data_IF_818175794481
#
_entry.id   IF_818175794481
#
_cell.length_a   1.000
_cell.length_b   1.000
_cell.length_c   1.000
_cell.angle_alpha   90.00
_cell.angle_beta   90.00
_cell.angle_gamma   90.00
#
_symmetry.space_group_name_H-M   'P 1'
#
loop_
_entity.id
_entity.type
_entity.pdbx_description
1 polymer ?
#
# COMPACT_ATOMS: atom_id res chain seq x y z
N UNK A 1 -48.05 -5.87 -7.33
CA UNK A 1 -48.28 -7.43 -7.85
C UNK A 1 -47.46 -8.11 -8.13
N UNK A 2 -46.93 -7.84 -9.40
CA UNK A 2 -45.84 -8.92 -9.79
C UNK A 2 -44.71 -9.27 -9.44
N UNK A 3 -44.36 -7.86 -8.17
CA UNK A 3 -43.36 -7.67 -7.38
C UNK A 3 -43.70 -9.06 -5.89
N UNK A 4 -44.37 -8.81 -5.57
CA UNK A 4 -44.71 -9.72 -4.23
C UNK A 4 -44.78 -11.02 -4.61
N UNK A 5 -45.13 -11.52 -5.85
CA UNK A 5 -45.04 -12.68 -6.41
C UNK A 5 -43.81 -13.54 -6.32
N UNK A 6 -42.80 -12.59 -6.95
CA UNK A 6 -41.25 -13.29 -6.72
C UNK A 6 -40.60 -13.55 -6.00
N UNK A 7 -41.03 -12.68 -4.75
CA UNK A 7 -40.28 -12.91 -3.46
C UNK A 7 -40.51 -13.99 -2.66
N UNK A 8 -41.84 -14.65 -3.35
CA UNK A 8 -42.45 -15.73 -2.16
C UNK A 8 -42.25 -17.35 -2.70
N UNK A 9 -41.25 -17.30 -4.26
CA UNK A 9 -40.76 -17.82 -4.81
C UNK A 9 -39.63 -18.70 -4.62
N UNK A 10 -38.52 -17.74 -4.07
CA UNK A 10 -36.90 -17.87 -3.97
C UNK A 10 -36.92 -18.28 -2.20
N UNK A 11 -38.05 -18.22 -1.25
CA UNK A 11 -37.98 -18.61 -0.08
C UNK A 11 -37.99 -20.38 0.30
N UNK A 12 -38.72 -20.87 -0.92
CA UNK A 12 -39.63 -22.19 -0.90
C UNK A 12 -38.33 -23.10 -1.39
N UNK A 13 -37.40 -22.34 -2.21
CA UNK A 13 -36.42 -23.88 -2.53
C UNK A 13 -34.83 -23.67 -1.57
N UNK A 14 -35.03 -22.88 -0.03
CA UNK A 14 -33.69 -22.77 0.54
C UNK A 14 -34.41 -23.77 1.82
N UNK A 15 -35.33 -24.21 1.69
CA UNK A 15 -35.67 -25.10 3.27
C UNK A 15 -35.86 -26.47 3.17
N UNK A 16 -35.05 -27.39 1.51
CA UNK A 16 -34.89 -28.61 1.61
C UNK A 16 -33.49 -28.82 0.73
N UNK A 17 -32.47 -28.54 2.01
CA UNK A 17 -31.52 -29.99 1.62
C UNK A 17 -30.69 -29.70 2.54
N UNK A 18 -31.18 -30.92 3.93
CA UNK A 18 -29.99 -31.08 4.29
C UNK A 18 -29.31 -31.12 5.27
N UNK A 19 -29.72 -31.11 6.93
CA UNK A 19 -28.89 -32.20 7.87
C UNK A 19 -29.09 -33.32 7.98
N UNK A 20 -28.14 -34.02 9.10
CA UNK A 20 -26.37 -34.33 9.43
C UNK A 20 -25.68 -35.60 9.11
N UNK A 21 -24.76 -35.82 8.90
CA UNK A 21 -24.06 -37.20 10.01
C UNK A 21 -22.85 -36.86 10.23
N UNK A 22 -22.35 -37.68 11.58
CA UNK A 22 -21.70 -37.73 12.50
C UNK A 22 -19.85 -38.08 12.13
N UNK A 23 -19.14 -37.74 12.24
CA UNK A 23 -18.08 -38.76 12.95
C UNK A 23 -16.72 -37.97 13.53
N UNK A 24 -16.37 -38.12 15.07
CA UNK A 24 -15.32 -37.90 15.86
C UNK A 24 -14.32 -38.57 15.23
N UNK A 25 -13.01 -38.77 15.44
CA UNK A 25 -12.60 -39.61 17.20
C UNK A 25 -11.13 -38.51 17.07
N UNK A 26 -11.26 -38.73 18.38
CA UNK A 26 -9.89 -37.68 19.43
C UNK A 26 -8.52 -38.01 19.26
N UNK A 27 -8.08 -36.60 19.55
CA UNK A 27 -6.47 -37.37 19.75
C UNK A 27 -5.98 -36.34 20.86
N UNK A 28 -6.18 -36.21 22.01
CA UNK A 28 -5.05 -35.96 23.19
C UNK A 28 -4.27 -35.05 23.26
N UNK A 29 -4.11 -33.95 23.46
CA UNK A 29 -2.97 -33.69 24.28
C UNK A 29 -3.37 -32.31 25.54
N UNK A 30 -2.33 -32.49 27.03
CA UNK A 30 -2.60 -32.25 28.10
C UNK A 30 -1.25 -31.29 27.91
N UNK A 31 -2.07 -29.77 28.96
CA UNK A 31 -0.92 -29.29 30.22
C UNK A 31 -0.44 -28.36 29.26
N UNK A 32 -0.40 -27.17 29.64
CA UNK A 32 -0.02 -26.52 30.72
C UNK A 32 0.18 -25.23 30.35
N UNK A 33 -0.45 -23.88 30.78
CA UNK A 33 -0.32 -23.17 32.34
C UNK A 33 -1.37 -22.24 32.40
N UNK A 34 -2.25 -22.52 33.78
CA UNK A 34 -2.91 -21.49 34.14
C UNK A 34 -1.99 -20.71 35.14
N UNK A 35 -2.14 -19.57 34.82
CA UNK A 35 -1.71 -18.27 35.73
C UNK A 35 -3.23 -17.81 35.77
N UNK A 36 -3.80 -17.52 36.75
CA UNK A 36 -4.78 -16.80 37.29
C UNK A 36 -4.86 -16.13 38.43
N UNK A 37 -4.07 -14.66 37.58
CA UNK A 37 -3.72 -13.22 38.18
C UNK A 37 -5.20 -13.19 39.28
N UNK A 38 -5.30 -13.56 40.86
CA UNK A 38 -6.60 -12.69 41.29
C UNK A 38 -6.56 -11.82 41.88
N UNK A 39 -6.99 -11.08 41.41
CA UNK A 39 -7.13 -9.56 42.45
C UNK A 39 -7.97 -9.18 43.86
N UNK A 40 -7.77 -9.52 44.71
CA UNK A 40 -8.77 -8.76 45.55
C UNK A 40 -7.89 -8.39 46.86
N UNK A 41 -8.02 -7.35 48.00
CA UNK A 41 -8.05 -6.94 48.97
C UNK A 41 -6.78 -6.24 49.54
N UNK A 42 -6.52 -5.20 49.66
CA UNK A 42 -5.70 -4.78 50.74
C UNK A 42 -5.51 -5.18 52.53
N UNK A 43 -4.44 -4.69 52.86
CA UNK A 43 -4.60 -4.69 54.19
C UNK A 43 -2.96 -3.72 54.55
N UNK A 44 -3.36 -2.64 55.41
CA UNK A 44 -3.15 -1.72 56.04
C UNK A 44 -2.12 -2.08 57.23
N UNK A 45 -1.20 -2.06 57.29
CA UNK A 45 -0.22 -2.54 58.09
C UNK A 45 0.62 -1.51 58.28
N UNK A 46 0.84 -0.44 59.54
CA UNK A 46 1.60 0.34 60.24
C UNK A 46 2.87 -0.02 60.68
N UNK A 47 3.97 0.72 61.01
CA UNK A 47 5.29 0.59 61.51
C UNK A 47 6.27 -0.83 61.77
N UNK A 48 7.43 -1.03 61.20
CA UNK A 48 8.34 -0.51 62.32
C UNK A 48 9.71 0.01 61.55
N UNK A 49 10.54 0.88 61.53
CA UNK A 49 11.77 1.21 61.35
C UNK A 49 12.57 0.56 62.39
N UNK A 50 13.39 -0.31 61.10
CA UNK A 50 14.66 -1.31 61.60
C UNK A 50 15.74 -0.60 60.66
N UNK A 51 16.78 0.31 61.57
CA UNK A 51 17.80 0.89 60.71
C UNK A 51 18.97 -0.30 60.92
N UNK A 52 19.09 -0.50 59.20
CA UNK A 52 20.11 -1.22 59.24
C UNK A 52 20.82 -0.31 57.76
N UNK A 53 21.72 0.17 58.40
CA UNK A 53 22.77 0.97 57.49
C UNK A 53 23.56 0.01 56.68
N UNK A 54 22.87 -0.47 55.38
CA UNK A 54 23.31 -1.12 53.96
C UNK A 54 23.82 0.19 53.03
N UNK A 55 24.78 -0.21 53.02
CA UNK A 55 25.44 0.53 51.79
C UNK A 55 24.25 0.29 50.87
N UNK A 56 23.44 1.39 50.09
CA UNK A 56 23.18 0.69 49.08
C UNK A 56 24.02 1.18 47.73
N UNK A 57 24.44 -0.03 47.15
CA UNK A 57 24.81 0.37 45.99
C UNK A 57 23.99 0.97 45.11
N UNK A 58 23.98 2.20 44.85
CA UNK A 58 22.89 3.45 43.94
C UNK A 58 23.05 2.31 42.36
N UNK A 59 22.71 1.44 42.38
CA UNK A 59 22.37 0.86 40.81
C UNK A 59 21.50 1.82 40.24
N UNK A 60 22.26 2.57 39.89
CA UNK A 60 21.22 3.38 38.56
C UNK A 60 20.29 2.68 37.84
N UNK A 61 19.35 3.00 38.18
CA UNK A 61 18.33 2.28 37.28
C UNK A 61 17.73 3.04 35.95
N UNK A 62 18.02 2.45 35.20
CA UNK A 62 17.11 2.65 33.75
C UNK A 62 16.63 3.76 33.71
N UNK A 63 15.70 4.08 34.55
CA UNK A 63 14.88 5.24 34.43
C UNK A 63 15.25 6.55 35.31
N UNK A 64 16.55 6.87 36.12
CA UNK A 64 17.12 7.28 36.69
C UNK A 64 17.72 8.15 35.76
N UNK A 65 18.40 7.89 34.42
CA UNK A 65 18.59 8.29 33.38
C UNK A 65 17.78 9.71 33.09
N UNK A 66 18.65 10.65 32.63
CA UNK A 66 18.03 11.89 31.95
C UNK A 66 17.67 11.69 30.42
N UNK A 67 16.43 12.02 30.40
CA UNK A 67 15.57 11.63 29.15
C UNK A 67 16.23 11.99 28.14
N UNK A 68 17.08 13.20 27.58
CA UNK A 68 17.92 12.65 26.56
C UNK A 68 18.54 11.71 26.30
N UNK A 69 19.46 10.92 27.28
CA UNK A 69 20.06 9.83 27.25
C UNK A 69 19.05 8.87 27.22
N UNK A 70 18.04 8.09 27.92
CA UNK A 70 16.89 7.59 27.52
C UNK A 70 16.80 7.56 26.35
N UNK A 71 16.17 8.49 25.60
CA UNK A 71 15.73 8.92 24.27
C UNK A 71 16.77 8.05 23.25
N UNK A 72 17.65 8.30 23.20
CA UNK A 72 18.96 8.12 22.61
C UNK A 72 19.11 6.87 22.54
N UNK A 73 19.05 6.09 23.89
CA UNK A 73 18.91 4.51 24.23
C UNK A 73 17.85 3.99 23.35
N UNK A 74 16.64 4.35 23.49
CA UNK A 74 15.54 3.87 22.62
C UNK A 74 15.49 4.16 21.08
N UNK A 75 16.40 5.16 20.46
CA UNK A 75 16.31 5.32 19.36
C UNK A 75 17.15 4.35 19.01
N UNK A 76 17.97 3.60 19.66
CA UNK A 76 18.52 2.68 18.94
C UNK A 76 18.29 1.15 18.56
N UNK A 77 16.79 1.11 19.60
CA UNK A 77 16.49 -0.61 19.52
C UNK A 77 16.02 -0.58 18.25
N UNK A 78 15.54 -1.82 17.75
CA UNK A 78 14.60 -2.23 16.55
C UNK A 78 13.27 -2.25 17.03
N UNK A 79 12.16 -2.27 16.17
CA UNK A 79 10.60 -1.94 16.23
C UNK A 79 10.40 -2.85 17.55
N UNK A 80 10.39 -4.37 17.46
CA UNK A 80 10.17 -5.47 18.43
C UNK A 80 11.37 -4.55 20.12
N UNK A 81 12.21 -4.00 19.78
CA UNK A 81 12.69 -3.54 21.18
C UNK A 81 11.92 -2.77 21.44
N UNK A 82 11.18 -1.35 20.76
CA UNK A 82 10.29 -0.63 21.27
C UNK A 82 9.43 -1.20 21.84
N UNK A 83 8.86 -1.73 21.32
CA UNK A 83 7.33 -2.54 21.64
C UNK A 83 7.71 -4.13 22.77
N UNK A 84 8.79 -3.97 23.48
CA UNK A 84 9.39 -4.84 25.02
C UNK A 84 9.36 -3.86 25.79
N UNK A 85 9.94 -2.65 25.40
CA UNK A 85 10.39 -1.37 26.22
C UNK A 85 8.74 -1.18 26.84
N UNK A 86 8.14 -0.97 25.70
CA UNK A 86 6.41 -0.34 26.28
C UNK A 86 5.84 -1.32 26.77
N UNK A 87 6.14 -2.51 27.12
CA UNK A 87 5.66 -3.46 27.96
C UNK A 87 6.21 -3.63 29.40
N UNK A 88 6.79 -2.75 29.88
CA UNK A 88 7.56 -2.77 31.04
C UNK A 88 7.09 -2.15 31.95
N UNK A 89 6.87 -0.58 31.65
CA UNK A 89 6.20 0.13 32.60
C UNK A 89 5.68 1.13 31.64
N UNK A 90 4.54 1.73 32.30
CA UNK A 90 3.18 2.95 31.39
C UNK A 90 4.38 4.32 31.18
N UNK A 91 5.27 4.35 31.71
CA UNK A 91 5.88 5.98 30.82
C UNK A 91 6.74 5.31 30.13
N UNK A 92 8.00 3.84 30.17
CA UNK A 92 8.25 3.46 29.03
C UNK A 92 7.42 3.23 27.84
N UNK A 93 5.84 2.88 28.39
CA UNK A 93 4.90 2.87 27.10
C UNK A 93 4.75 4.45 26.33
N UNK A 94 4.84 5.13 26.97
CA UNK A 94 4.47 6.59 26.82
C UNK A 94 5.80 7.04 25.65
N UNK A 95 6.95 7.10 26.58
CA UNK A 95 8.01 7.02 25.56
C UNK A 95 8.48 6.25 24.44
N UNK A 96 8.42 4.53 24.29
CA UNK A 96 8.26 4.18 23.27
C UNK A 96 7.62 3.96 22.02
N UNK A 97 5.88 4.53 22.32
CA UNK A 97 4.76 4.87 21.53
C UNK A 97 5.13 6.03 20.94
N UNK A 98 6.04 7.17 21.24
CA UNK A 98 6.48 8.66 21.17
C UNK A 98 7.13 8.35 19.26
N UNK A 99 6.55 9.23 18.29
CA UNK A 99 6.90 9.25 16.73
C UNK A 99 7.76 9.23 16.48
N UNK A 100 9.24 10.22 17.04
CA UNK A 100 10.51 10.33 16.94
C UNK A 100 11.07 9.08 16.88
N UNK A 101 11.04 8.29 17.45
CA UNK A 101 11.26 7.21 17.83
C UNK A 101 10.94 6.10 16.30
N UNK A 102 10.14 6.47 15.94
CA UNK A 102 9.37 5.73 14.58
C UNK A 102 9.72 6.41 13.69
N UNK A 103 9.97 7.66 13.21
CA UNK A 103 10.26 7.93 12.06
C UNK A 103 10.92 7.35 11.53
N UNK A 104 12.32 7.09 12.10
CA UNK A 104 13.12 6.70 11.05
C UNK A 104 13.16 4.89 10.96
N UNK A 105 12.32 4.72 11.12
CA UNK A 105 12.10 2.87 10.88
C UNK A 105 11.01 3.02 10.00
N UNK A 106 10.19 3.89 9.85
CA UNK A 106 9.45 3.75 8.87
C UNK A 106 9.38 4.22 7.44
N UNK A 107 10.72 5.70 7.75
CA UNK A 107 11.22 5.99 6.64
C UNK A 107 12.01 5.42 5.64
N UNK A 108 13.01 4.30 6.75
CA UNK A 108 13.90 3.02 6.39
C UNK A 108 13.44 2.19 5.89
N UNK A 109 12.31 1.19 6.44
CA UNK A 109 11.72 0.13 6.04
C UNK A 109 10.59 0.44 4.54
N UNK A 110 9.44 1.56 4.98
CA UNK A 110 8.51 1.44 3.99
C UNK A 110 8.59 2.97 3.01
N UNK A 111 9.49 4.16 3.62
CA UNK A 111 9.44 5.02 2.98
C UNK A 111 9.70 5.01 1.51
N UNK A 112 9.90 3.98 0.46
CA UNK A 112 9.84 3.71 -0.72
C UNK A 112 8.40 3.06 -1.25
N UNK A 113 7.82 2.81 -0.29
CA UNK A 113 6.23 2.44 -1.39
C UNK A 113 5.00 3.13 -0.64
N UNK A 114 5.21 3.77 0.68
CA UNK A 114 4.42 4.05 1.37
C UNK A 114 4.44 5.73 0.63
N UNK A 115 3.19 6.94 -0.50
CA UNK A 115 3.16 7.99 -0.39
C UNK A 115 1.96 8.82 0.65
N UNK A 116 2.42 9.97 -0.25
CA UNK A 116 0.70 10.89 0.16
C UNK A 116 -0.57 10.07 -0.01
N UNK A 117 -0.78 9.47 -0.77
CA UNK A 117 -2.41 8.67 -0.99
C UNK A 117 -2.16 7.67 -0.41
N UNK A 118 -1.16 6.94 0.52
CA UNK A 118 -0.68 5.57 1.14
C UNK A 118 -1.48 6.30 2.77
N UNK A 119 -0.95 7.69 3.12
CA UNK A 119 -1.16 8.20 4.03
C UNK A 119 -2.74 8.86 4.20
N UNK A 120 -2.91 9.69 3.27
CA UNK A 120 -4.08 9.84 3.16
C UNK A 120 -5.32 8.43 3.73
N UNK A 121 -5.19 7.34 2.96
CA UNK A 121 -5.55 6.13 3.56
C UNK A 121 -5.55 5.92 4.51
N UNK A 122 -4.57 6.16 5.43
CA UNK A 122 -4.35 5.55 6.38
C UNK A 122 -5.06 6.20 7.43
N UNK A 123 -5.08 7.48 7.15
CA UNK A 123 -6.00 9.06 7.71
C UNK A 123 -7.23 8.79 7.71
N UNK A 124 -8.06 7.96 6.47
CA UNK A 124 -9.30 7.76 6.21
C UNK A 124 -9.94 6.08 7.06
N UNK A 125 -8.84 5.22 7.64
CA UNK A 125 -9.28 4.29 7.82
C UNK A 125 -8.83 4.49 9.22
N UNK A 126 -8.25 5.30 10.08
CA UNK A 126 -7.99 5.76 11.85
C UNK A 126 -9.48 6.41 12.06
N UNK A 127 -9.78 7.66 10.90
CA UNK A 127 -11.06 8.40 11.24
C UNK A 127 -12.27 7.44 11.18
N UNK A 128 -12.53 6.27 10.31
CA UNK A 128 -13.17 5.65 10.24
C UNK A 128 -13.40 4.26 11.13
N UNK A 129 -12.59 4.01 12.19
CA UNK A 129 -12.21 2.99 13.02
C UNK A 129 -12.98 4.33 14.34
N UNK A 130 -12.65 5.22 14.94
CA UNK A 130 -13.25 6.18 15.45
C UNK A 130 -14.35 6.13 15.82
N UNK A 131 -14.84 6.88 14.17
CA UNK A 131 -15.98 7.88 13.87
C UNK A 131 -17.18 6.33 14.02
N UNK A 132 -16.68 5.29 14.65
CA UNK A 132 -17.42 4.31 15.23
C UNK A 132 -17.84 4.28 16.31
N UNK A 133 -17.22 5.43 17.18
CA UNK A 133 -17.64 5.53 18.56
C UNK A 133 -18.40 7.08 18.91
N UNK A 134 -18.94 7.58 17.83
CA UNK A 134 -18.69 9.11 17.82
C UNK A 134 -19.61 9.92 16.82
N UNK A 135 -20.23 8.60 15.93
CA UNK A 135 -21.64 9.18 14.87
C UNK A 135 -22.96 9.41 15.51
N UNK A 136 -23.45 9.71 16.59
CA UNK A 136 -24.07 10.39 16.74
C UNK A 136 -24.86 11.39 16.10
N UNK A 137 -26.01 11.31 15.09
CA UNK A 137 -26.14 12.63 14.64
C UNK A 137 -25.34 12.79 13.07
N UNK A 138 -25.58 12.25 12.19
CA UNK A 138 -25.71 12.74 11.00
C UNK A 138 -26.53 11.74 10.38
N UNK A 139 -28.07 12.41 10.21
CA UNK A 139 -28.85 11.54 9.49
C UNK A 139 -28.28 11.37 7.68
N UNK A 140 -28.96 10.17 7.00
CA UNK A 140 -28.77 9.65 5.97
C UNK A 140 -28.07 8.70 5.32
N UNK A 141 -28.28 7.83 4.21
CA UNK A 141 -27.87 7.08 3.54
C UNK A 141 -26.15 6.46 3.40
N UNK A 142 -25.16 7.57 3.35
CA UNK A 142 -23.98 7.56 4.22
C UNK A 142 -23.68 6.46 4.94
N UNK A 143 -24.62 5.78 5.40
CA UNK A 143 -24.53 4.89 6.78
C UNK A 143 -24.95 3.40 6.58
N UNK A 144 -25.58 3.49 5.23
CA UNK A 144 -25.53 2.53 4.52
C UNK A 144 -24.59 1.45 3.24
N UNK A 145 -23.99 2.93 2.62
CA UNK A 145 -22.73 2.79 1.80
C UNK A 145 -21.31 2.71 2.81
N UNK A 146 -21.56 3.10 3.89
CA UNK A 146 -19.87 2.52 4.53
C UNK A 146 -19.94 1.11 5.31
N UNK A 147 -21.54 0.64 5.90
CA UNK A 147 -21.66 -0.19 5.82
C UNK A 147 -21.52 -1.69 4.83
N UNK A 148 -21.97 -1.42 3.69
CA UNK A 148 -21.72 -2.29 2.73
C UNK A 148 -20.34 -2.27 2.00
N UNK A 149 -19.42 -1.12 2.43
CA UNK A 149 -17.95 -1.19 1.87
C UNK A 149 -17.19 -2.23 2.75
N UNK A 150 -17.78 -2.16 4.76
CA UNK A 150 -16.79 -3.20 5.74
C UNK A 150 -17.42 -4.87 4.62
N UNK A 151 -18.07 -4.98 4.27
CA UNK A 151 -18.64 -6.33 3.83
C UNK A 151 -17.68 -6.89 2.73
N UNK A 152 -17.92 -5.75 1.96
CA UNK A 152 -16.92 -6.08 0.48
C UNK A 152 -15.00 -5.99 0.73
N UNK A 153 -14.92 -5.43 1.52
CA UNK A 153 -13.03 -5.02 1.74
C UNK A 153 -13.15 -5.48 2.68
N UNK A 154 -13.14 -6.21 4.09
CA UNK A 154 -12.94 -7.38 4.77
C UNK A 154 -13.44 -8.61 4.76
N UNK A 155 -13.43 -9.40 3.36
CA UNK A 155 -13.25 -10.61 3.75
C UNK A 155 -13.15 -11.20 5.01
N UNK A 156 -14.37 -11.67 5.85
CA UNK A 156 -13.84 -12.39 7.19
C UNK A 156 -13.10 -13.43 7.09
N UNK A 157 -11.82 -13.30 7.87
CA UNK A 157 -11.05 -13.96 8.17
C UNK A 157 -10.85 -13.83 9.60
N UNK A 158 -11.42 -14.96 10.50
CA UNK A 158 -10.94 -15.41 11.55
C UNK A 158 -9.79 -16.05 11.79
N UNK A 159 -8.56 -15.01 12.36
CA UNK A 159 -7.04 -15.42 12.32
C UNK A 159 -7.51 -15.07 13.94
N UNK A 160 -7.59 -15.85 14.68
CA UNK A 160 -7.00 -15.74 16.12
C UNK A 160 -5.05 -15.63 16.45
N UNK A 161 -4.87 -14.96 15.71
CA UNK A 161 -3.64 -14.13 16.26
C UNK A 161 -3.79 -13.31 17.26
N UNK A 162 -3.10 -13.27 18.87
CA UNK A 162 -3.24 -12.57 19.46
C UNK A 162 -2.45 -11.28 19.33
N UNK A 163 -3.47 -10.50 19.15
CA UNK A 163 -3.36 -8.98 18.44
C UNK A 163 -3.20 -8.19 20.29
N UNK A 164 -2.20 -7.87 20.23
CA UNK A 164 -1.32 -6.60 21.33
C UNK A 164 -2.55 -5.61 20.96
N UNK A 165 -3.38 -5.71 22.34
CA UNK A 165 -5.06 -5.05 22.23
C UNK A 165 -4.59 -3.30 22.42
N UNK A 166 -4.41 -2.49 21.74
CA UNK A 166 -4.01 -1.33 21.46
C UNK A 166 -4.31 -0.25 22.94
N UNK A 167 -4.33 -0.09 23.50
CA UNK A 167 -5.00 0.92 24.06
C UNK A 167 -6.05 2.21 23.86
N UNK A 168 -6.71 2.30 24.01
CA UNK A 168 -8.04 3.59 23.32
C UNK A 168 -7.70 4.77 23.73
N UNK A 169 -6.62 5.38 23.93
CA UNK A 169 -6.59 6.62 24.23
C UNK A 169 -5.54 7.05 23.62
N UNK A 170 -5.19 6.74 22.60
CA UNK A 170 -4.15 7.77 21.48
C UNK A 170 -4.98 8.29 20.35
N UNK A 171 -4.39 9.56 19.52
CA UNK A 171 -5.04 9.99 18.43
C UNK A 171 -4.29 9.18 17.61
N UNK A 172 -5.14 8.00 16.98
CA UNK A 172 -4.80 7.12 15.94
C UNK A 172 -4.46 7.07 14.90
N UNK A 173 -3.90 8.23 14.75
CA UNK A 173 -2.87 8.57 13.41
C UNK A 173 -1.32 8.91 13.64
N UNK A 174 -1.21 8.30 15.13
CA UNK A 174 0.25 8.37 14.86
C UNK A 174 1.09 7.43 14.20
N UNK A 175 2.51 8.09 13.73
CA UNK A 175 3.86 7.14 13.17
C UNK A 175 3.84 5.54 13.45
N UNK A 176 3.84 5.33 15.07
CA UNK A 176 3.84 4.05 15.53
C UNK A 176 2.63 3.09 15.05
N UNK A 177 1.19 3.50 15.15
CA UNK A 177 0.03 3.13 14.70
C UNK A 177 0.58 2.61 13.83
N UNK A 178 0.46 3.32 12.75
CA UNK A 178 0.57 3.54 11.12
C UNK A 178 1.49 2.39 10.73
N UNK A 179 2.87 2.46 11.54
CA UNK A 179 3.63 1.30 11.43
C UNK A 179 3.29 -0.20 11.63
N UNK A 180 2.48 -0.16 12.93
CA UNK A 180 1.99 -1.60 13.62
C UNK A 180 1.28 -2.04 12.64
N UNK A 181 0.55 -0.96 12.11
CA UNK A 181 -0.64 -1.58 10.90
C UNK A 181 -0.48 -1.96 9.62
N UNK A 182 0.83 -1.33 9.44
CA UNK A 182 1.63 -2.05 8.13
C UNK A 182 2.42 -3.32 8.43
N UNK A 183 3.02 -2.99 9.42
CA UNK A 183 3.90 -4.71 9.88
C UNK A 183 2.81 -5.81 10.24
N UNK A 184 1.75 -5.76 10.84
CA UNK A 184 0.46 -6.80 11.24
C UNK A 184 -0.10 -7.37 10.17
N UNK A 185 -0.07 -6.79 8.43
CA UNK A 185 -1.11 -7.00 7.45
C UNK A 185 -2.34 -6.90 7.91
N UNK A 186 -2.72 -5.72 8.74
CA UNK A 186 -3.77 -5.16 9.11
C UNK A 186 -4.48 -4.24 8.07
N UNK A 187 -3.84 -3.60 7.52
CA UNK A 187 -3.85 -1.99 6.31
C UNK A 187 -3.76 -2.51 4.81
N UNK A 188 -4.49 -2.19 4.44
CA UNK A 188 -4.56 -1.91 2.87
C UNK A 188 -4.26 -0.89 2.33
N UNK A 189 -3.09 -0.68 1.82
CA UNK A 189 -2.56 0.76 1.39
C UNK A 189 -2.65 0.91 0.11
N UNK A 190 -2.71 1.90 -0.52
CA UNK A 190 -2.53 2.38 -2.54
C UNK A 190 -0.74 2.37 -2.41
N UNK A 191 -0.17 2.11 -3.80
CA UNK A 191 1.06 1.88 -3.98
C UNK A 191 0.91 1.44 -5.66
N UNK A 192 1.73 1.54 -6.20
CA UNK A 192 2.06 0.67 -7.64
C UNK A 192 3.59 -0.35 -7.66
N UNK A 193 2.72 -1.13 -8.72
CA UNK A 193 3.69 -2.47 -9.20
C UNK A 193 3.66 -2.37 -10.37
N UNK A 194 5.17 -2.54 -10.41
CA UNK A 194 6.14 -2.94 -11.89
C UNK A 194 5.57 -3.96 -12.17
N UNK A 195 5.16 -4.29 -13.90
CA UNK A 195 4.99 -5.43 -13.80
C UNK A 195 6.29 -6.61 -14.66
N UNK A 196 5.91 -7.62 -13.98
CA UNK A 196 7.30 -9.01 -14.35
C UNK A 196 6.86 -9.49 -15.77
N UNK A 197 7.81 -9.93 -16.59
CA UNK A 197 7.87 -10.54 -17.71
C UNK A 197 7.50 -11.77 -17.66
N UNK A 198 6.34 -12.19 -17.12
CA UNK A 198 5.06 -13.40 -16.79
C UNK A 198 4.97 -13.88 -18.59
N UNK A 199 5.93 -13.89 -19.35
CA UNK A 199 6.02 -14.14 -20.60
C UNK A 199 4.73 -13.12 -21.31
N UNK A 200 4.33 -12.59 -21.04
CA UNK A 200 2.72 -11.51 -21.66
C UNK A 200 3.92 -9.92 -22.15
N UNK A 201 4.83 -10.22 -23.67
CA UNK A 201 5.21 -9.24 -24.06
C UNK A 201 4.88 -8.22 -24.43
N UNK A 202 3.57 -7.99 -24.30
CA UNK A 202 2.34 -6.88 -24.47
C UNK A 202 2.85 -5.68 -23.25
N UNK A 203 3.35 -6.34 -22.13
CA UNK A 203 2.91 -5.40 -21.05
C UNK A 203 4.32 -4.99 -20.78
N UNK A 204 5.37 -5.10 -21.28
CA UNK A 204 6.80 -5.01 -20.84
C UNK A 204 6.99 -3.70 -20.05
N UNK A 205 7.87 -3.25 -19.11
CA UNK A 205 7.88 -1.78 -18.79
C UNK A 205 6.69 -1.14 -18.24
N UNK A 206 5.17 -1.66 -18.10
CA UNK A 206 4.64 -1.00 -17.27
C UNK A 206 4.28 -1.32 -15.87
N UNK A 207 3.71 -0.47 -15.30
CA UNK A 207 3.32 -0.33 -13.71
C UNK A 207 2.32 0.10 -13.44
N UNK A 208 1.13 -0.80 -12.56
CA UNK A 208 -0.18 -0.16 -12.07
C UNK A 208 -0.70 -0.08 -10.67
N UNK A 209 -1.29 0.20 -10.96
CA UNK A 209 -2.33 0.78 -9.69
C UNK A 209 -2.45 -0.49 -8.83
N UNK A 210 -2.19 -0.64 -7.30
CA UNK A 210 -3.07 -1.47 -5.82
C UNK A 210 -3.14 -1.05 -5.22
N UNK A 211 -4.45 -1.65 -4.46
CA UNK A 211 -3.99 -1.69 -2.83
C UNK A 211 -2.78 -3.05 -2.62
N UNK A 212 -2.27 -2.88 -1.62
CA UNK A 212 -0.88 -3.73 -1.11
C UNK A 212 -1.48 -3.81 0.21
N UNK A 213 -1.11 -5.22 0.64
CA UNK A 213 -1.29 -5.66 2.35
C UNK A 213 -0.35 -6.46 2.29
N UNK A 214 0.63 -6.58 3.67
CA UNK A 214 2.47 -7.15 4.21
C UNK A 214 1.85 -8.48 4.16
N UNK A 215 2.67 -9.28 4.32
CA UNK A 215 3.17 -10.58 5.05
C UNK A 215 4.18 -10.27 5.35
N UNK A 216 4.16 -10.42 6.94
CA UNK A 216 5.37 -10.30 7.74
C UNK A 216 5.81 -11.87 8.04
N UNK A 217 5.18 -13.24 7.48
CA UNK A 217 5.88 -14.26 7.71
C UNK A 217 7.09 -14.42 6.17
N UNK A 218 6.39 -13.86 5.70
CA UNK A 218 7.26 -13.83 3.90
C UNK A 218 8.30 -13.08 3.65
N UNK A 219 7.75 -11.55 3.87
CA UNK A 219 8.18 -10.28 3.68
C UNK A 219 8.10 -10.25 2.00
N UNK A 220 6.45 -10.80 2.03
CA UNK A 220 6.09 -10.24 0.69
C UNK A 220 4.54 -9.50 0.34
N UNK A 221 4.08 -9.09 -0.34
CA UNK A 221 2.98 -8.59 -0.30
C UNK A 221 1.68 -9.43 -1.02
N UNK A 222 0.60 -9.18 -0.65
CA UNK A 222 -0.99 -9.51 -1.48
C UNK A 222 -1.34 -8.52 -2.05
N UNK A 223 -1.30 -7.99 -3.15
CA UNK A 223 -2.04 -7.13 -4.26
C UNK A 223 -3.17 -7.60 -4.86
N UNK A 224 -4.32 -6.50 -4.80
CA UNK A 224 -5.49 -5.86 -5.22
C UNK A 224 -5.51 -5.25 -6.01
N UNK A 225 -5.99 -5.06 -7.33
CA UNK A 225 -5.80 -4.45 -8.54
C UNK A 225 -7.26 -3.81 -8.57
N UNK A 226 -7.57 -2.61 -9.54
CA UNK A 226 -9.15 -2.35 -8.89
C UNK A 226 -9.78 -3.00 -9.96
N UNK A 227 -11.07 -2.98 -9.25
CA UNK A 227 -12.22 -4.16 -10.30
C UNK A 227 -12.16 -3.63 -11.22
N UNK A 228 -12.32 -4.33 -12.75
CA UNK A 228 -12.96 -4.26 -14.13
C UNK A 228 -13.69 -4.94 -14.29
N UNK A 229 -15.52 -4.23 -14.17
CA UNK A 229 -16.44 -4.80 -14.58
C UNK A 229 -16.97 -6.14 -13.77
N UNK A 230 -17.09 -7.22 -13.71
CA UNK A 230 -18.34 -7.99 -13.10
C UNK A 230 -16.83 -9.22 -12.97
N UNK A 231 -15.64 -9.09 -12.96
CA UNK A 231 -14.71 -10.11 -12.77
C UNK A 231 -14.36 -10.05 -11.39
N UNK A 232 -13.75 -11.37 -10.63
CA UNK A 232 -13.57 -11.30 -9.86
C UNK A 232 -12.11 -10.24 -9.70
N UNK A 233 -12.03 -9.53 -8.64
CA UNK A 233 -10.70 -8.73 -8.23
C UNK A 233 -9.68 -9.58 -8.14
N UNK A 234 -8.98 -9.52 -8.96
CA UNK A 234 -7.23 -10.18 -9.11
C UNK A 234 -6.58 -9.90 -7.92
N UNK A 235 -6.03 -11.17 -7.33
CA UNK A 235 -5.38 -10.87 -5.86
C UNK A 235 -3.91 -11.66 -6.25
N UNK A 236 -3.15 -10.57 -6.87
CA UNK A 236 -1.38 -11.46 -6.89
C UNK A 236 -0.93 -11.87 -5.60
N UNK A 237 -0.90 -12.50 -5.36
CA UNK A 237 0.30 -13.12 -3.64
C UNK A 237 1.84 -13.33 -3.83
N UNK A 238 2.66 -13.00 -3.03
CA UNK A 238 4.40 -13.02 -3.38
C UNK A 238 5.02 -12.27 -3.81
N UNK A 239 3.94 -10.49 -3.70
CA UNK A 239 4.95 -9.71 -4.50
C UNK A 239 5.98 -8.98 -3.93
N UNK A 240 6.97 -9.24 -4.46
CA UNK A 240 8.00 -8.86 -3.24
C UNK A 240 8.63 -7.39 -3.33
N UNK A 241 9.04 -6.52 -2.63
CA UNK A 241 9.76 -5.37 -2.23
C UNK A 241 10.21 -4.45 -3.49
N UNK A 242 10.87 -5.46 -4.96
CA UNK A 242 11.62 -4.83 -5.77
C UNK A 242 10.82 -4.44 -7.17
N UNK A 243 9.39 -4.90 -6.63
CA UNK A 243 8.44 -4.74 -7.66
C UNK A 243 7.76 -3.46 -6.88
N UNK A 244 7.90 -3.00 -5.91
CA UNK A 244 6.51 -1.74 -5.48
C UNK A 244 7.74 0.11 -5.74
N UNK A 245 6.56 0.78 -6.04
CA UNK A 245 6.96 1.64 -5.60
C UNK A 245 5.50 2.64 -5.26
N UNK A 246 6.01 3.88 -4.43
CA UNK A 246 4.79 4.70 -3.91
C UNK A 246 4.55 5.51 -5.42
N UNK A 247 3.18 5.79 -5.60
CA UNK A 247 2.51 6.33 -6.42
C UNK A 247 3.09 7.68 -6.95
N UNK A 248 3.66 7.47 -7.69
CA UNK A 248 4.42 9.22 -8.59
C UNK A 248 3.17 10.57 -8.44
N UNK A 249 2.21 10.10 -8.47
CA UNK A 249 1.51 11.10 -9.01
C UNK A 249 -0.16 10.82 -8.33
N UNK A 250 -0.90 12.04 -7.60
CA UNK A 250 -2.07 11.71 -7.24
C UNK A 250 -3.44 11.58 -8.38
N UNK A 251 -2.77 10.81 -9.26
CA UNK A 251 -4.28 10.90 -10.13
C UNK A 251 -5.28 9.41 -9.91
N UNK A 252 -6.49 9.93 -9.98
CA UNK A 252 -7.22 8.62 -9.67
C UNK A 252 -7.17 7.78 -11.05
N UNK A 253 -7.27 6.17 -10.89
CA UNK A 253 -6.84 5.30 -12.06
C UNK A 253 -7.44 5.48 -12.92
N UNK A 254 -9.04 6.22 -13.27
CA UNK A 254 -9.51 6.37 -14.30
C UNK A 254 -9.40 7.24 -15.32
N UNK A 255 -8.52 8.26 -14.06
CA UNK A 255 -8.53 9.84 -14.89
C UNK A 255 -7.39 9.87 -15.85
N UNK A 256 -7.25 10.92 -16.62
CA UNK A 256 -5.71 10.85 -17.42
C UNK A 256 -5.46 11.68 -17.07
N UNK A 257 -4.18 11.83 -16.88
CA UNK A 257 -3.06 12.74 -16.08
C UNK A 257 -2.79 13.86 -16.98
N UNK A 258 -3.19 15.16 -16.46
CA UNK A 258 -2.85 16.71 -17.36
C UNK A 258 -1.69 16.45 -17.49
N UNK A 259 -0.92 16.46 -18.55
CA UNK A 259 0.61 16.77 -18.98
C UNK A 259 1.27 18.04 -19.16
N UNK A 260 2.01 18.73 -17.65
CA UNK A 260 2.27 19.84 -17.72
C UNK A 260 3.90 20.25 -18.44
N UNK A 261 4.32 18.38 -18.72
CA UNK A 261 5.66 18.93 -18.98
C UNK A 261 5.94 18.57 -20.79
N UNK A 262 4.75 18.75 -21.21
CA UNK A 262 4.53 18.25 -23.14
C UNK A 262 5.92 19.47 -23.80
N UNK A 263 6.00 21.09 -22.71
CA UNK A 263 7.36 21.59 -23.58
C UNK A 263 8.43 21.76 -23.19
N UNK A 264 9.01 20.81 -22.42
CA UNK A 264 9.89 20.49 -21.99
C UNK A 264 10.75 19.51 -22.18
N UNK A 265 10.18 18.50 -23.22
CA UNK A 265 10.15 17.21 -24.01
C UNK A 265 11.68 17.50 -25.09
N UNK A 266 12.41 17.26 -25.02
CA UNK A 266 13.45 17.00 -25.93
C UNK A 266 13.85 15.38 -25.80
N UNK A 267 14.68 15.03 -27.47
CA UNK A 267 15.02 13.86 -27.53
C UNK A 267 15.93 13.05 -26.46
N UNK A 268 15.89 12.15 -26.29
CA UNK A 268 16.31 11.44 -24.93
C UNK A 268 16.11 10.95 -23.74
N UNK A 269 15.19 12.38 -23.31
CA UNK A 269 14.18 12.50 -21.99
C UNK A 269 13.50 11.25 -21.77
N UNK A 270 13.35 10.59 -20.90
CA UNK A 270 12.81 9.44 -20.23
C UNK A 270 11.09 10.16 -20.14
N UNK A 271 10.36 9.27 -20.10
CA UNK A 271 8.85 9.81 -19.65
C UNK A 271 8.12 8.01 -19.58
N UNK A 272 7.08 8.19 -18.42
CA UNK A 272 5.61 7.25 -18.81
C UNK A 272 5.00 8.15 -19.24
N UNK A 273 3.86 7.54 -19.92
CA UNK A 273 2.89 7.49 -20.59
C UNK A 273 1.29 6.34 -20.44
N UNK A 274 0.11 7.02 -19.84
CA UNK A 274 -0.80 6.06 -19.56
C UNK A 274 -1.34 5.38 -20.81
N UNK A 275 -1.53 4.55 -20.51
CA UNK A 275 -2.46 3.44 -21.17
C UNK A 275 -3.56 2.54 -20.47
N UNK A 276 -4.80 2.57 -21.78
CA UNK A 276 -5.78 1.88 -20.80
C UNK A 276 -6.23 0.56 -22.20
N UNK A 277 -6.52 -0.53 -22.01
CA UNK A 277 -7.40 -1.11 -23.13
C UNK A 277 -8.54 -0.67 -23.25
N UNK A 278 -9.36 -0.28 -22.73
CA UNK A 278 -10.73 0.49 -23.23
C UNK A 278 -11.22 1.07 -21.76
N UNK A 279 -12.51 1.70 -21.66
CA UNK A 279 -12.80 2.78 -21.15
C UNK A 279 -13.13 2.29 -19.47
N UNK A 280 -13.48 0.83 -19.23
CA UNK A 280 -13.64 0.49 -18.48
C UNK A 280 -12.73 -0.20 -17.60
N UNK A 281 -11.20 0.08 -18.23
CA UNK A 281 -10.04 -0.22 -17.38
C UNK A 281 -9.31 1.13 -17.39
N UNK A 282 -8.44 0.87 -15.27
CA UNK A 282 -7.99 2.10 -14.99
C UNK A 282 -6.97 1.53 -16.39
N UNK A 283 -5.89 3.14 -16.38
CA UNK A 283 -4.62 3.49 -16.64
C UNK A 283 -3.44 2.56 -16.04
N UNK A 284 -2.51 1.94 -17.02
CA UNK A 284 -1.32 1.88 -16.34
C UNK A 284 0.04 2.63 -16.92
N UNK A 285 0.61 2.91 -16.51
CA UNK A 285 2.01 3.81 -16.79
C UNK A 285 3.06 2.91 -17.51
N UNK A 286 3.34 3.29 -18.71
CA UNK A 286 4.47 3.11 -19.66
C UNK A 286 5.78 3.55 -19.76
N UNK A 287 6.87 3.04 -19.75
CA UNK A 287 7.71 3.24 -19.82
C UNK A 287 8.60 3.84 -20.99
N UNK A 288 8.81 5.11 -21.49
CA UNK A 288 9.58 5.20 -22.97
C UNK A 288 10.51 6.37 -22.73
N UNK A 289 10.82 6.97 -24.28
CA UNK A 289 11.70 7.93 -24.34
C UNK A 289 11.45 8.89 -26.02
N UNK A 290 11.89 10.03 -25.28
CA UNK A 290 11.62 10.66 -26.41
C UNK A 290 13.05 10.72 -27.77
N UNK A 291 12.03 10.59 -29.01
CA UNK A 291 12.76 10.19 -29.82
C UNK A 291 13.42 11.35 -30.60
N UNK A 292 13.86 11.65 -31.87
CA UNK A 292 14.14 12.24 -33.08
C UNK A 292 12.47 12.01 -34.22
N UNK A 293 12.81 13.35 -34.69
CA UNK A 293 11.61 13.19 -35.79
C UNK A 293 12.74 13.10 -36.82
N UNK A 294 11.41 12.05 -37.99
CA UNK A 294 12.02 11.62 -39.03
C UNK A 294 12.95 12.13 -39.70
N UNK A 295 13.01 13.37 -40.08
CA UNK A 295 13.45 14.32 -41.05
C UNK A 295 14.54 14.77 -39.97
N UNK A 296 14.76 14.58 -38.59
CA UNK A 296 16.29 15.41 -37.98
C UNK A 296 17.43 14.76 -38.71
N UNK A 297 18.07 14.88 -38.91
CA UNK A 297 19.72 14.62 -38.95
C UNK A 297 20.46 13.98 -37.87
N UNK A 298 19.73 13.54 -36.89
CA UNK A 298 20.38 12.97 -35.70
C UNK A 298 21.51 13.90 -35.17
N UNK A 299 22.22 15.33 -35.59
CA UNK A 299 22.78 15.63 -34.92
C UNK A 299 22.59 16.64 -33.58
N UNK A 300 23.06 16.33 -32.60
CA UNK A 300 22.65 16.53 -31.14
C UNK A 300 23.17 17.97 -30.98
N UNK A 301 24.12 18.71 -31.84
CA UNK A 301 24.46 20.32 -31.64
C UNK A 301 23.34 20.73 -32.40
N UNK A 302 22.67 20.49 -33.24
CA UNK A 302 21.63 21.41 -34.02
C UNK A 302 20.38 21.08 -34.27
N UNK A 303 19.69 19.94 -33.52
CA UNK A 303 18.41 19.32 -33.57
C UNK A 303 17.22 20.42 -33.18
N UNK A 304 15.89 20.45 -34.16
CA UNK A 304 15.08 21.71 -33.63
C UNK A 304 13.88 20.48 -33.54
N UNK A 305 14.06 19.15 -33.35
CA UNK A 305 13.00 18.66 -32.35
C UNK A 305 12.77 19.17 -31.22
N UNK A 306 13.12 19.67 -30.28
CA UNK A 306 12.90 20.50 -29.12
C UNK A 306 11.98 21.54 -29.11
N UNK A 307 11.79 22.13 -30.20
CA UNK A 307 11.02 23.15 -30.57
C UNK A 307 9.94 23.15 -31.84
N UNK A 308 9.47 21.73 -32.16
CA UNK A 308 8.93 21.07 -33.15
C UNK A 308 7.24 21.03 -32.46
N UNK A 309 5.90 21.44 -32.69
CA UNK A 309 5.09 20.52 -31.98
C UNK A 309 4.86 19.60 -31.96
N UNK A 310 5.35 18.31 -32.62
CA UNK A 310 5.52 17.19 -32.86
C UNK A 310 6.38 16.64 -32.04
N UNK A 311 6.18 15.67 -30.92
CA UNK A 311 6.97 15.08 -29.98
C UNK A 311 7.05 13.22 -30.71
N UNK A 312 8.07 12.85 -30.59
CA UNK A 312 8.42 11.65 -30.71
C UNK A 312 8.43 10.92 -29.86
N UNK A 313 7.39 10.13 -29.29
CA UNK A 313 7.87 8.85 -28.44
C UNK A 313 8.10 7.41 -28.64
N UNK A 314 9.08 7.07 -28.16
CA UNK A 314 10.05 5.79 -28.39
C UNK A 314 9.58 4.71 -27.12
N UNK A 315 9.18 3.79 -27.22
CA UNK A 315 9.39 2.26 -26.60
C UNK A 315 10.05 1.04 -27.17
N UNK A 316 11.30 1.54 -26.80
CA UNK A 316 12.17 0.31 -27.56
C UNK A 316 12.01 -1.01 -27.25
N UNK A 317 11.74 -1.57 -25.67
CA UNK A 317 11.59 -2.62 -25.77
C UNK A 317 10.66 -3.24 -26.32
N UNK A 318 9.70 -2.65 -27.27
CA UNK A 318 9.39 -3.57 -28.83
C UNK A 318 9.93 -3.59 -29.75
N UNK A 319 9.90 -4.10 -30.89
CA UNK A 319 10.54 -4.91 -31.64
C UNK A 319 10.87 -3.39 -32.94
N UNK A 320 10.93 -2.93 -34.13
CA UNK A 320 11.49 -1.94 -34.93
C UNK A 320 10.18 -1.99 -35.78
N UNK A 321 9.67 -2.97 -36.09
CA UNK A 321 8.55 -3.16 -36.95
C UNK A 321 7.20 -3.35 -36.43
N UNK A 322 7.19 -2.93 -34.68
CA UNK A 322 6.13 -3.46 -34.00
C UNK A 322 5.42 -1.77 -34.03
N UNK A 323 4.42 -1.72 -34.29
CA UNK A 323 3.36 -0.48 -34.09
C UNK A 323 3.27 0.04 -33.08
N UNK A 324 3.65 -0.57 -31.62
CA UNK A 324 4.00 -0.34 -30.52
C UNK A 324 5.39 0.61 -30.08
N UNK A 325 6.31 0.29 -31.23
CA UNK A 325 7.45 1.22 -31.03
C UNK A 325 7.60 2.57 -31.34
N UNK A 326 6.76 3.05 -31.62
CA UNK A 326 6.59 4.57 -31.82
C UNK A 326 5.21 5.24 -31.92
N UNK A 327 5.14 6.64 -31.24
CA UNK A 327 3.89 6.94 -31.82
C UNK A 327 4.34 8.56 -31.63
N UNK A 328 3.24 9.20 -32.28
CA UNK A 328 3.28 10.76 -32.01
C UNK A 328 2.48 11.61 -31.72
N UNK A 329 3.23 12.48 -30.76
CA UNK A 329 2.09 13.51 -29.98
C UNK A 329 2.31 15.02 -30.32
N UNK A 330 1.04 15.71 -30.47
CA UNK A 330 1.17 17.13 -30.63
C UNK A 330 1.20 18.07 -29.17
N UNK A 331 2.15 18.52 -29.24
CA UNK A 331 2.56 19.54 -27.76
C UNK A 331 1.25 20.51 -27.19
N UNK A 332 0.91 21.26 -28.25
CA UNK A 332 -0.41 21.76 -27.89
C UNK A 332 -1.77 21.14 -28.06
N UNK A 333 -2.05 20.39 -28.40
CA UNK A 333 -3.53 19.91 -28.68
C UNK A 333 -3.57 18.17 -28.23
N UNK A 334 -2.66 17.98 -27.19
CA UNK A 334 -2.62 16.62 -26.87
C UNK A 334 -3.69 16.44 -25.74
N UNK A 335 -4.56 15.34 -26.23
CA UNK A 335 -5.41 14.53 -25.47
C UNK A 335 -5.13 13.08 -25.32
N UNK A 336 -6.06 12.61 -24.94
CA UNK A 336 -6.65 11.04 -24.75
C UNK A 336 -6.52 11.05 -26.50
N UNK A 337 -5.71 9.70 -27.13
CA UNK A 337 -6.04 9.06 -28.37
C UNK A 337 -5.95 7.53 -27.91
N UNK A 338 -6.83 7.65 -29.17
CA UNK A 338 -6.82 5.65 -29.37
C UNK A 338 -8.13 5.48 -29.56
N UNK A 339 -8.33 3.71 -30.17
CA UNK A 339 -9.51 3.22 -29.80
C UNK A 339 -9.72 1.87 -28.92
N UNK A 340 -10.67 1.31 -29.38
CA UNK A 340 -10.78 -0.04 -28.85
C UNK A 340 -10.39 -1.16 -29.33
N UNK A 341 -9.69 -0.94 -30.12
CA UNK A 341 -8.78 -2.07 -30.69
C UNK A 341 -7.36 -2.19 -30.14
N UNK A 342 -6.76 -1.31 -30.15
CA UNK A 342 -5.17 -0.99 -29.34
C UNK A 342 -5.57 -0.08 -28.61
N UNK A 343 -6.22 0.26 -27.51
CA UNK A 343 -6.57 0.90 -26.21
C UNK A 343 -6.24 2.28 -26.43
N UNK A 344 -6.15 3.01 -25.09
CA UNK A 344 -6.01 4.48 -25.39
C UNK A 344 -4.85 5.18 -24.27
N UNK A 345 -4.25 5.65 -24.86
CA UNK A 345 -3.32 6.82 -24.06
C UNK A 345 -2.92 8.06 -23.74
N UNK A 346 -2.81 8.63 -23.44
CA UNK A 346 -2.36 10.37 -23.19
C UNK A 346 -2.08 10.64 -22.48
N UNK A 347 -1.85 10.65 -20.97
CA UNK A 347 -1.52 11.57 -19.68
C UNK A 347 0.05 11.24 -19.92
N UNK A 348 1.28 11.98 -20.28
CA UNK A 348 2.50 12.14 -19.95
C UNK A 348 3.52 12.67 -18.86
N UNK A 349 3.84 11.74 -18.31
CA UNK A 349 5.09 12.80 -17.44
C UNK A 349 6.61 12.28 -17.67
N UNK A 350 6.93 13.69 -17.48
CA UNK A 350 8.85 13.47 -17.67
C UNK A 350 9.26 13.00 -16.27
N UNK A 351 10.44 11.99 -16.66
CA UNK A 351 10.90 11.42 -15.54
C UNK A 351 12.12 11.88 -15.10
N UNK A 352 12.20 12.47 -14.08
CA UNK A 352 13.35 13.70 -13.55
C UNK A 352 14.08 12.82 -12.84
N UNK A 353 14.08 11.92 -11.61
CA UNK A 353 14.88 11.39 -11.18
C UNK A 353 15.50 10.15 -11.67
N UNK A 354 16.81 10.87 -11.34
CA UNK A 354 18.05 9.21 -11.94
C UNK A 354 17.78 8.04 -11.56
N UNK A 355 16.68 7.72 -10.24
CA UNK A 355 16.69 6.91 -9.62
C UNK A 355 15.60 6.13 -10.41
N UNK A 356 14.49 6.81 -10.66
CA UNK A 356 13.47 6.17 -11.54
C UNK A 356 13.83 5.88 -12.66
N UNK A 357 14.61 6.54 -13.49
CA UNK A 357 15.56 5.87 -14.83
C UNK A 357 16.12 4.45 -14.55
N UNK A 358 16.53 4.93 -13.69
CA UNK A 358 17.70 3.39 -13.53
C UNK A 358 17.34 2.19 -13.17
N UNK A 359 15.82 2.51 -12.11
CA UNK A 359 14.96 1.35 -11.99
C UNK A 359 14.45 0.73 -13.08
N UNK A 360 13.73 1.69 -14.10
CA UNK A 360 13.08 1.27 -15.62
C UNK A 360 14.06 0.40 -16.10
N UNK A 361 15.51 1.06 -16.21
CA UNK A 361 16.91 0.28 -17.19
C UNK A 361 16.89 -0.60 -16.15
N UNK A 362 17.05 -1.43 -15.37
CA UNK A 362 16.93 -2.69 -14.27
C UNK A 362 15.99 -3.53 -14.49
N UNK A 363 15.06 -3.03 -15.44
CA UNK A 363 13.66 -3.93 -15.60
C UNK A 363 13.47 -4.41 -16.87
N UNK A 364 14.53 -3.61 -17.59
CA UNK A 364 14.38 -3.63 -18.98
C UNK A 364 14.73 -5.48 -19.39
N UNK A 365 14.01 -5.37 -20.42
CA UNK A 365 13.73 -7.33 -20.85
C UNK A 365 15.27 -7.75 -21.30
N UNK A 366 16.38 -8.66 -21.13
CA UNK A 366 17.77 -9.07 -21.14
C UNK A 366 17.40 -9.22 -23.07
N UNK A 367 16.19 -9.61 -23.80
CA UNK A 367 16.16 -9.34 -25.09
C UNK A 367 15.07 -8.37 -25.24
N UNK A 368 15.32 -8.25 -26.97
CA UNK A 368 13.78 -7.18 -27.60
C UNK A 368 13.42 -8.59 -28.17
N UNK A 369 12.21 -8.59 -27.62
CA UNK A 369 10.87 -10.12 -28.08
C UNK A 369 10.69 -9.80 -29.26
N UNK A 370 10.90 -10.49 -30.73
CA UNK A 370 10.06 -10.46 -31.68
C UNK A 370 8.98 -10.97 -31.65
N UNK A 371 8.10 -9.60 -32.65
CA UNK A 371 6.81 -10.58 -32.51
C UNK A 371 5.45 -10.08 -31.54
N UNK A 372 4.74 -8.46 -32.15
CA UNK A 372 3.29 -8.23 -31.58
C UNK A 372 2.71 -7.48 -32.74
#
# INVERSE_FOLDING_TARGET
>A
MLLFLLSCITLVFTIKLITPSSFIPSLQWRSMLSMKLSSKLGMKMETQQTRSSSIAKDEGTLLDLPDPILDAILERLPPAGLCRMAAVSTFLREKCNSDHLWDRHMKWKWGRIIGQAAYQEWRWHVAFRNGSLHLQQTTGLMHHLLRLLKHLWFGSRKNDTATLRLPSHLPDDSIFSWYLALESGTFWFPAQIYNRQNGHVGFLLSCYDAKLCYDHQTDTFQARYPAHGMLDIPVEKDVTWDRLRAAPVETPPYDLFTSYCLNELHPGDHIEIQWRRNKEFPYGWWYGVVGHLDACDVNEANCLCGSSDTVVLEFKQYASDSRWRRTLINRREHTEKGDEVYGFYGGIRKLRSSQEISKWRRLWPPQVLEGV
#
